data_IF_206110741568
#
_entry.id   IF_206110741568
#
_cell.length_a   1.000
_cell.length_b   1.000
_cell.length_c   1.000
_cell.angle_alpha   90.00
_cell.angle_beta   90.00
_cell.angle_gamma   90.00
#
_symmetry.space_group_name_H-M   'P 1'
#
loop_
_entity.id
_entity.type
_entity.pdbx_description
1 polymer ?
#
# COMPACT_ATOMS: atom_id res chain seq x y z
N UNK A 1 -32.28 -32.13 3.70
CA UNK A 1 -30.93 -31.34 3.28
C UNK A 1 -30.89 -30.38 2.20
N UNK A 2 -31.12 -29.02 3.08
CA UNK A 2 -31.04 -27.82 2.08
C UNK A 2 -29.68 -26.94 2.01
N UNK A 3 -28.91 -27.25 1.12
CA UNK A 3 -27.69 -26.58 0.29
C UNK A 3 -27.82 -25.08 0.19
N UNK A 4 -27.79 -24.73 1.39
CA UNK A 4 -27.63 -22.84 1.34
C UNK A 4 -26.84 -22.84 0.39
N UNK A 5 -26.55 -21.78 -0.47
CA UNK A 5 -25.57 -21.43 -1.19
C UNK A 5 -24.94 -20.38 -0.16
N UNK A 6 -23.71 -20.77 0.97
CA UNK A 6 -23.11 -19.74 1.31
C UNK A 6 -22.51 -18.91 0.58
N UNK A 7 -22.41 -17.76 1.03
CA UNK A 7 -22.46 -16.57 0.20
C UNK A 7 -21.13 -16.77 0.03
N UNK A 8 -20.39 -15.76 -1.15
CA UNK A 8 -19.21 -16.08 -1.30
C UNK A 8 -18.88 -13.93 -0.67
N UNK A 9 -17.44 -14.92 -0.34
CA UNK A 9 -16.88 -13.36 0.42
C UNK A 9 -16.34 -12.50 -0.49
N UNK A 10 -17.13 -11.41 -1.03
CA UNK A 10 -16.49 -10.03 -1.49
C UNK A 10 -15.05 -9.62 -1.04
N UNK A 11 -13.85 -9.57 -1.86
CA UNK A 11 -13.06 -8.92 -1.95
C UNK A 11 -12.54 -7.29 -2.59
N UNK A 12 -12.47 -5.86 -2.33
CA UNK A 12 -12.33 -4.98 -2.74
C UNK A 12 -11.22 -4.38 -2.88
N UNK A 13 -10.39 -4.16 -3.99
CA UNK A 13 -8.77 -3.33 -2.85
C UNK A 13 -9.40 -1.72 -3.22
N UNK A 14 -8.49 -1.29 -2.39
CA UNK A 14 -8.58 0.12 -2.36
C UNK A 14 -7.34 0.89 -2.13
N UNK A 15 -6.98 2.36 -2.39
CA UNK A 15 -5.80 3.03 -2.19
C UNK A 15 -6.29 3.74 -1.45
N UNK A 16 -5.78 4.23 0.01
CA UNK A 16 -6.37 5.57 0.31
C UNK A 16 -5.63 6.14 1.06
N UNK A 17 -5.72 7.52 1.28
CA UNK A 17 -4.20 8.07 1.70
C UNK A 17 -4.60 8.07 2.88
N UNK A 18 -3.16 7.88 3.87
CA UNK A 18 -3.59 8.11 5.60
C UNK A 18 -3.89 8.86 6.25
N UNK A 19 -4.93 8.70 7.12
CA UNK A 19 -5.71 9.69 7.65
C UNK A 19 -6.73 10.81 6.74
N UNK A 20 -6.79 10.37 5.79
CA UNK A 20 -7.41 11.15 4.45
C UNK A 20 -8.82 10.34 4.12
N UNK A 21 -9.54 8.87 5.05
CA UNK A 21 -10.81 8.23 4.23
C UNK A 21 -11.77 8.98 4.44
N UNK A 22 -12.35 9.11 3.86
CA UNK A 22 -13.88 9.97 3.34
C UNK A 22 -14.63 8.97 2.63
N UNK A 23 -16.36 9.21 3.23
CA UNK A 23 -17.30 8.33 1.92
C UNK A 23 -17.01 9.46 0.51
N UNK A 24 -16.66 9.88 0.10
CA UNK A 24 -16.21 10.48 -0.76
C UNK A 24 -15.31 9.30 -2.64
N UNK A 25 -15.99 9.45 -3.30
CA UNK A 25 -15.16 8.66 -4.59
C UNK A 25 -13.68 8.66 -4.74
N UNK A 26 -12.85 7.97 -3.70
CA UNK A 26 -12.69 6.44 -4.28
C UNK A 26 -13.62 5.39 -3.43
N UNK A 27 -13.85 6.06 -1.96
CA UNK A 27 -14.19 4.90 -1.37
C UNK A 27 -15.60 4.57 -0.84
N UNK A 28 -16.25 5.47 -1.40
CA UNK A 28 -17.89 5.62 -1.07
C UNK A 28 -18.60 4.80 -2.41
N UNK A 29 -18.15 5.21 -3.63
CA UNK A 29 -18.67 4.03 -4.79
C UNK A 29 -18.47 2.58 -4.42
N UNK A 30 -17.00 2.48 -4.16
CA UNK A 30 -16.18 1.29 -4.01
C UNK A 30 -16.74 0.49 -3.02
N UNK A 31 -17.12 0.78 -2.18
CA UNK A 31 -18.31 0.00 -0.42
C UNK A 31 -19.46 0.18 -0.49
N UNK A 32 -20.05 1.25 -0.75
CA UNK A 32 -21.29 1.42 -0.72
C UNK A 32 -21.99 0.52 -1.68
N UNK A 33 -21.59 0.30 -3.39
CA UNK A 33 -22.12 -0.38 -4.00
C UNK A 33 -22.32 -2.29 -3.61
N UNK A 34 -21.35 -2.62 -2.22
CA UNK A 34 -21.65 -3.12 -1.88
C UNK A 34 -22.43 -3.63 -0.68
N UNK A 35 -23.24 -2.69 -0.09
CA UNK A 35 -24.09 -2.34 1.13
C UNK A 35 -23.24 -2.65 2.11
N UNK A 36 -21.80 -1.80 1.83
CA UNK A 36 -21.08 -1.46 3.22
C UNK A 36 -21.11 -0.49 4.17
N UNK A 37 -21.06 0.02 5.18
CA UNK A 37 -21.06 0.62 5.84
C UNK A 37 -19.49 1.96 5.54
N UNK A 38 -19.69 2.38 4.42
CA UNK A 38 -18.10 3.44 4.18
C UNK A 38 -18.32 4.35 5.43
N UNK A 39 -18.97 5.17 6.00
CA UNK A 39 -18.52 5.77 7.49
C UNK A 39 -17.86 5.15 8.51
N UNK A 40 -18.14 3.87 8.64
CA UNK A 40 -17.40 2.80 9.59
C UNK A 40 -16.10 2.40 9.36
N UNK A 41 -15.93 2.25 7.79
CA UNK A 41 -14.58 2.09 7.11
C UNK A 41 -13.56 3.75 7.76
N UNK A 42 -14.36 4.14 7.36
CA UNK A 42 -13.32 5.68 7.21
C UNK A 42 -12.67 5.94 8.41
N UNK A 43 -14.06 5.63 9.36
CA UNK A 43 -13.17 6.23 10.95
C UNK A 43 -12.50 5.15 11.26
N UNK A 44 -12.65 3.69 11.28
CA UNK A 44 -11.17 3.14 11.97
C UNK A 44 -10.33 2.83 11.01
N UNK A 45 -10.35 3.43 9.23
CA UNK A 45 -8.96 3.27 8.54
C UNK A 45 -8.16 4.73 9.34
N UNK A 46 -9.36 5.84 9.34
CA UNK A 46 -7.96 7.42 9.95
C UNK A 46 -7.65 6.60 11.31
N UNK A 47 -8.05 6.04 11.93
CA UNK A 47 -7.51 5.80 13.57
C UNK A 47 -6.35 5.27 13.38
N UNK A 48 -6.75 3.50 12.72
CA UNK A 48 -5.57 2.61 12.43
C UNK A 48 -4.21 3.12 11.57
N UNK A 49 -4.88 4.34 11.07
CA UNK A 49 -3.56 5.19 10.09
C UNK A 49 -2.79 7.02 10.61
N UNK A 50 -3.69 7.11 11.94
CA UNK A 50 -3.05 8.25 12.54
C UNK A 50 -2.10 8.27 13.15
N UNK A 51 -0.28 7.39 13.02
CA UNK A 51 0.58 7.09 13.59
C UNK A 51 1.32 7.41 11.77
N UNK A 52 0.85 7.57 10.61
CA UNK A 52 1.36 7.40 9.67
C UNK A 52 0.57 8.92 8.83
N UNK A 53 2.39 9.34 8.33
CA UNK A 53 2.30 10.44 7.53
C UNK A 53 1.03 10.67 6.72
N UNK A 54 0.33 11.88 7.35
CA UNK A 54 -0.91 12.01 6.73
C UNK A 54 -0.90 12.17 4.45
N UNK A 55 -1.76 11.58 4.02
CA UNK A 55 -1.59 11.36 2.73
C UNK A 55 -0.76 10.34 2.03
N UNK A 56 0.03 9.18 3.02
CA UNK A 56 1.17 8.54 2.18
C UNK A 56 -0.44 7.41 1.36
N UNK A 57 -0.03 6.83 0.65
CA UNK A 57 -0.79 5.90 -0.36
C UNK A 57 -0.90 4.69 0.73
N UNK A 58 -1.69 4.09 1.00
CA UNK A 58 -2.16 3.01 2.11
C UNK A 58 -3.00 1.83 1.04
N UNK A 59 -2.48 1.11 0.36
CA UNK A 59 -3.36 -0.21 0.05
C UNK A 59 -4.05 -0.77 1.36
N UNK A 60 -5.80 -0.81 0.95
CA UNK A 60 -6.32 -1.71 2.18
C UNK A 60 -7.07 -2.63 1.24
N UNK A 61 -7.00 -3.85 1.28
CA UNK A 61 -7.88 -5.22 1.55
C UNK A 61 -8.88 -5.19 2.02
N UNK A 62 -10.49 -4.87 1.80
CA UNK A 62 -11.61 -5.54 2.30
C UNK A 62 -12.37 -6.51 1.90
N UNK A 63 -12.44 -7.15 2.50
CA UNK A 63 -13.34 -8.43 2.58
C UNK A 63 -15.01 -8.43 3.41
N UNK A 64 -15.46 -8.13 2.28
CA UNK A 64 -16.88 -8.45 2.47
C UNK A 64 -17.63 -9.42 2.64
N UNK A 65 -18.19 -9.29 3.69
CA UNK A 65 -18.76 -11.07 3.74
C UNK A 65 -20.63 -10.80 3.47
N UNK A 66 -21.22 -12.55 3.22
CA UNK A 66 -22.72 -12.29 2.46
C UNK A 66 -23.69 -11.58 3.60
N UNK A 67 -23.27 -11.49 4.92
CA UNK A 67 -24.39 -10.79 6.00
C UNK A 67 -24.24 -9.26 5.87
N UNK A 68 -23.38 -8.68 4.85
CA UNK A 68 -22.97 -7.18 4.76
C UNK A 68 -21.81 -6.57 5.68
N UNK A 69 -21.35 -7.36 6.98
CA UNK A 69 -20.14 -7.35 7.28
C UNK A 69 -19.09 -6.86 6.78
N UNK A 70 -18.21 -6.49 7.16
CA UNK A 70 -16.86 -6.20 6.58
C UNK A 70 -15.69 -6.68 7.42
N UNK A 71 -14.59 -6.85 7.03
CA UNK A 71 -13.06 -7.18 7.66
C UNK A 71 -12.21 -6.56 6.67
N UNK A 72 -11.09 -5.29 7.40
CA UNK A 72 -10.12 -5.17 6.45
C UNK A 72 -8.82 -5.22 7.26
N UNK A 73 -7.73 -5.04 5.90
CA UNK A 73 -6.15 -5.16 6.36
C UNK A 73 -5.69 -4.06 5.83
N UNK A 74 -4.97 -3.15 6.25
CA UNK A 74 -4.34 -2.31 6.00
C UNK A 74 -3.02 -2.93 5.86
N UNK A 75 -2.83 -2.75 4.57
CA UNK A 75 -1.17 -2.79 4.07
C UNK A 75 -0.56 -1.30 3.97
N UNK A 76 1.05 -1.88 4.18
CA UNK A 76 1.94 -1.13 3.95
C UNK A 76 1.69 -0.13 2.55
N UNK A 77 2.82 1.36 3.04
CA UNK A 77 2.60 1.59 1.71
C UNK A 77 3.11 0.70 0.25
N UNK A 78 2.86 0.84 -0.51
CA UNK A 78 3.73 0.67 -1.68
C UNK A 78 5.38 0.77 -1.99
N UNK A 79 6.29 -0.41 -1.90
CA UNK A 79 7.62 -0.02 -2.07
C UNK A 79 8.04 0.68 -3.32
N UNK A 80 7.40 0.64 -4.35
CA UNK A 80 7.61 1.98 -5.19
C UNK A 80 7.78 3.49 -4.71
N UNK A 81 6.57 3.55 -3.94
CA UNK A 81 6.27 4.65 -3.53
C UNK A 81 6.94 5.44 -1.87
N UNK A 82 7.38 4.15 -1.16
CA UNK A 82 8.67 4.53 -0.18
C UNK A 82 9.66 4.62 -0.88
N UNK A 83 10.45 4.23 -1.82
CA UNK A 83 12.05 4.41 -2.70
C UNK A 83 11.67 5.48 -3.03
N UNK A 84 10.68 5.91 -4.22
CA UNK A 84 10.76 7.27 -4.74
C UNK A 84 10.83 8.51 -3.48
N UNK A 85 10.27 8.22 -2.35
CA UNK A 85 9.81 9.07 -1.10
C UNK A 85 11.32 9.56 -0.76
N UNK A 86 11.86 8.02 -0.35
CA UNK A 86 13.68 8.37 0.07
C UNK A 86 14.54 8.98 -0.76
N UNK A 87 14.28 8.63 -2.11
CA UNK A 87 15.06 9.58 -3.50
C UNK A 87 14.56 10.96 -3.51
N UNK A 88 13.34 11.76 -2.99
CA UNK A 88 13.09 12.86 -3.00
C UNK A 88 12.53 12.88 -4.68
N UNK A 89 12.22 11.69 -5.20
CA UNK A 89 12.10 12.07 -6.92
C UNK A 89 10.91 13.08 -7.17
N UNK A 90 11.35 13.88 -8.39
CA UNK A 90 10.73 15.04 -8.80
C UNK A 90 9.11 14.26 -9.14
N UNK A 91 8.24 15.17 -9.00
CA UNK A 91 6.64 15.35 -8.87
C UNK A 91 6.31 14.97 -10.86
N UNK A 92 5.48 14.15 -10.63
CA UNK A 92 5.24 13.81 -12.43
C UNK A 92 4.26 14.33 -12.53
N UNK A 93 3.45 14.78 -13.74
CA UNK A 93 2.28 15.17 -14.74
C UNK A 93 0.66 15.12 -13.36
N UNK A 94 1.28 14.31 -12.73
CA UNK A 94 -0.22 14.18 -11.86
C UNK A 94 0.00 13.93 -10.15
N UNK A 95 1.31 14.91 -9.35
CA UNK A 95 1.77 15.19 -8.07
C UNK A 95 2.14 13.59 -7.55
N UNK A 96 1.98 13.16 -8.24
CA UNK A 96 2.61 11.46 -8.20
C UNK A 96 3.96 11.83 -8.19
N UNK A 97 5.12 11.18 -7.32
CA UNK A 97 6.62 10.73 -7.36
C UNK A 97 6.62 10.05 -8.65
N UNK A 98 7.93 10.16 -9.89
CA UNK A 98 7.68 9.07 -11.13
C UNK A 98 8.96 8.66 -10.87
N UNK A 99 9.52 7.22 -11.28
CA UNK A 99 10.53 6.54 -11.56
C UNK A 99 11.29 6.55 -12.97
N UNK A 100 11.79 6.44 -13.31
CA UNK A 100 12.65 6.98 -14.90
C UNK A 100 11.75 5.65 -15.92
N UNK A 101 11.80 6.12 -17.02
CA UNK A 101 11.26 5.66 -18.16
C UNK A 101 11.78 4.70 -18.76
N UNK A 102 13.17 5.13 -18.62
CA UNK A 102 14.35 3.76 -19.21
C UNK A 102 15.49 3.64 -18.27
N UNK A 103 14.89 2.65 -17.17
CA UNK A 103 15.65 2.00 -16.59
C UNK A 103 17.47 1.18 -16.73
N UNK A 104 18.31 1.61 -15.97
CA UNK A 104 19.66 1.56 -17.05
C UNK A 104 20.64 2.46 -17.74
N UNK A 105 19.72 3.52 -18.25
CA UNK A 105 19.95 4.55 -19.17
C UNK A 105 19.94 5.87 -18.28
N UNK A 106 19.35 5.96 -17.31
CA UNK A 106 18.54 7.33 -16.50
C UNK A 106 18.34 6.69 -14.93
N UNK A 107 18.41 7.53 -14.32
CA UNK A 107 19.20 7.26 -12.61
C UNK A 107 18.14 8.38 -11.82
N UNK A 108 17.18 8.30 -11.05
CA UNK A 108 15.99 8.81 -10.57
C UNK A 108 17.31 9.77 -9.08
N UNK A 109 18.50 8.42 -8.94
CA UNK A 109 18.67 8.57 -7.58
C UNK A 109 19.58 8.18 -6.58
N UNK A 110 19.94 7.84 -5.43
CA UNK A 110 20.84 7.22 -4.92
C UNK A 110 19.97 6.85 -3.66
N UNK A 111 20.32 5.40 -3.07
CA UNK A 111 19.90 5.06 -2.11
C UNK A 111 20.92 4.66 -1.19
N UNK A 112 21.28 4.70 0.38
CA UNK A 112 22.18 3.51 0.82
C UNK A 112 21.51 2.47 1.14
N UNK A 113 22.00 1.29 1.65
CA UNK A 113 21.41 -0.06 2.01
C UNK A 113 20.49 0.27 3.48
N UNK A 114 21.15 1.28 4.47
CA UNK A 114 20.43 1.90 5.97
C UNK A 114 19.05 1.53 5.28
N UNK A 115 18.45 3.21 4.41
CA UNK A 115 17.14 3.79 3.50
C UNK A 115 16.77 2.27 3.59
N UNK A 116 17.15 0.83 2.47
CA UNK A 116 16.60 0.16 2.09
C UNK A 116 16.64 -0.70 3.31
N UNK A 117 16.97 -1.19 3.98
CA UNK A 117 17.17 -1.77 5.12
C UNK A 117 15.64 -1.45 6.36
N UNK A 118 15.84 -0.10 6.13
CA UNK A 118 14.25 0.36 6.72
C UNK A 118 12.89 0.15 6.08
N UNK A 119 13.21 0.30 4.74
CA UNK A 119 12.29 -0.22 4.12
C UNK A 119 11.46 -1.36 4.28
N UNK A 120 12.43 -2.35 4.39
CA UNK A 120 12.21 -3.51 4.59
C UNK A 120 11.68 -4.06 5.91
N UNK A 121 12.29 -3.12 6.93
CA UNK A 121 11.98 -3.35 8.27
C UNK A 121 10.35 -3.15 8.59
N UNK A 122 10.15 -1.75 7.64
CA UNK A 122 8.44 -1.43 7.76
C UNK A 122 7.67 -2.44 6.84
N UNK A 123 8.01 -3.02 5.92
CA UNK A 123 7.82 -3.96 4.95
C UNK A 123 7.29 -5.49 5.68
N UNK A 124 7.93 -5.67 6.71
CA UNK A 124 8.53 -6.62 7.75
C UNK A 124 7.22 -6.48 8.91
N UNK A 125 6.69 -5.75 8.83
CA UNK A 125 5.58 -5.45 10.28
C UNK A 125 4.36 -5.98 9.70
N UNK A 126 3.99 -6.32 8.31
CA UNK A 126 2.71 -7.14 7.83
C UNK A 126 3.01 -8.67 8.53
N UNK A 127 1.85 -8.93 9.01
CA UNK A 127 2.08 -10.40 8.84
C UNK A 127 2.16 -11.06 7.72
N UNK A 128 1.58 -11.14 6.69
CA UNK A 128 1.82 -11.78 5.23
C UNK A 128 3.62 -11.92 5.11
N UNK A 129 4.38 -11.32 5.62
CA UNK A 129 5.79 -10.95 5.21
C UNK A 129 6.49 -11.01 6.55
N UNK A 130 5.45 -11.39 7.98
CA UNK A 130 6.45 -11.44 9.04
C UNK A 130 7.68 -12.89 8.81
N UNK A 131 7.11 -14.02 8.08
CA UNK A 131 7.74 -14.99 7.74
C UNK A 131 8.88 -15.33 6.94
N UNK A 132 8.92 -13.72 6.30
CA UNK A 132 10.20 -13.80 5.00
C UNK A 132 11.40 -13.37 6.08
N UNK A 133 12.70 -13.99 5.42
CA UNK A 133 14.36 -13.17 6.13
C UNK A 133 14.07 -11.96 6.07
N UNK A 134 14.72 -10.80 6.72
CA UNK A 134 14.94 -9.64 6.37
C UNK A 134 15.87 -9.33 5.80
N UNK A 135 16.76 -10.19 4.90
CA UNK A 135 17.46 -10.26 4.09
C UNK A 135 17.04 -10.82 2.84
N UNK A 136 16.23 -11.27 2.62
CA UNK A 136 15.02 -11.72 1.76
C UNK A 136 14.32 -10.63 1.21
N UNK A 137 13.80 -10.04 2.27
CA UNK A 137 12.84 -8.28 1.76
C UNK A 137 13.81 -7.66 1.37
N UNK A 138 15.03 -7.42 1.72
CA UNK A 138 15.89 -6.57 1.34
C UNK A 138 16.57 -6.80 -0.16
N UNK A 139 16.86 -7.84 -0.87
CA UNK A 139 17.33 -8.02 -1.87
C UNK A 139 16.20 -7.56 -2.57
N UNK A 140 14.35 -8.18 -2.67
CA UNK A 140 13.62 -7.65 -3.14
C UNK A 140 13.35 -6.70 -3.58
N UNK A 141 13.73 -5.22 -1.96
CA UNK A 141 13.35 -4.24 -2.40
C UNK A 141 14.83 -3.31 -3.27
N UNK A 142 15.88 -4.12 -3.17
CA UNK A 142 17.21 -3.69 -4.05
C UNK A 142 16.82 -3.82 -5.61
N UNK A 143 16.22 -5.40 -5.67
CA UNK A 143 15.73 -5.28 -6.86
C UNK A 143 14.41 -4.43 -7.77
N UNK A 144 13.84 -4.21 -6.99
CA UNK A 144 12.76 -2.99 -7.41
C UNK A 144 13.28 -1.37 -7.68
N UNK A 145 14.42 -1.33 -6.60
CA UNK A 145 14.77 0.05 -6.88
C UNK A 145 15.79 -0.08 -8.50
N UNK A 146 16.40 -0.83 -8.70
CA UNK A 146 17.07 -1.20 -10.41
C UNK A 146 15.99 -0.78 -11.10
N UNK A 147 14.82 -1.57 -10.98
CA UNK A 147 13.63 -1.70 -12.22
C UNK A 147 13.23 -0.02 -12.31
N UNK A 148 13.39 0.76 -10.97
CA UNK A 148 13.15 2.08 -10.91
C UNK A 148 13.90 3.48 -11.70
N UNK A 149 15.47 2.85 -11.79
CA UNK A 149 16.15 3.14 -11.82
C UNK A 149 17.11 4.09 -10.75
N UNK A 150 16.75 3.84 -9.44
CA UNK A 150 17.42 4.37 -8.33
C UNK A 150 18.54 2.93 -8.15
N UNK A 151 19.45 3.82 -8.25
CA UNK A 151 21.04 2.89 -7.93
C UNK A 151 20.97 2.63 -5.71
N UNK A 152 21.43 1.74 -6.13
CA UNK A 152 21.92 1.40 -3.99
C UNK A 152 23.25 1.15 -4.20
N UNK A 153 23.87 1.87 -2.69
CA UNK A 153 25.53 2.45 -2.92
C UNK A 153 25.38 1.47 -1.49
N UNK A 154 26.22 0.81 -0.96
CA UNK A 154 26.41 0.49 0.13
C UNK A 154 27.31 0.94 1.20
#
# INVERSE_FOLDING_TARGET
>A
MSKGRGGVDQIVKLIVGAGQASPSPPVGPALGSKGVKSMDFCKEFNARTAHIITGTPMPCRVTVRPDRSFTFDVRTPHTSWLLLNAVEAPMGKKGKRKGVSKPGHETVGVLSLKHIYEIAKIKQTELRLSGLSLEGLCRSVIYQAKTMGIEVVA
#
